data_IF_112105753701
#
_entry.id   IF_112105753701
#
_cell.length_a   1.000
_cell.length_b   1.000
_cell.length_c   1.000
_cell.angle_alpha   90.00
_cell.angle_beta   90.00
_cell.angle_gamma   90.00
#
_symmetry.space_group_name_H-M   'P 1'
#
loop_
_entity.id
_entity.type
_entity.pdbx_description
1 polymer ?
#
# COMPACT_ATOMS: atom_id res chain seq x y z
N UNK A 1 15.42 -6.72 16.99
CA UNK A 1 14.41 -7.55 16.98
C UNK A 1 13.91 -8.77 16.34
N UNK A 2 14.19 -8.57 14.52
CA UNK A 2 14.06 -9.71 13.60
C UNK A 2 15.25 -10.49 13.41
N UNK A 3 16.43 -9.80 14.26
CA UNK A 3 17.48 -10.91 14.18
C UNK A 3 17.70 -11.49 15.45
N UNK A 4 16.83 -11.76 16.27
CA UNK A 4 16.80 -12.48 16.91
C UNK A 4 16.57 -12.31 18.80
N UNK A 5 16.91 -10.46 18.28
CA UNK A 5 17.11 -10.38 19.89
C UNK A 5 16.33 -9.59 20.48
N UNK A 6 15.99 -10.05 21.77
CA UNK A 6 15.08 -9.58 22.99
C UNK A 6 15.01 -8.08 23.31
N UNK A 7 13.62 -7.41 23.01
CA UNK A 7 13.73 -5.79 22.75
C UNK A 7 12.22 -5.97 24.01
N UNK A 8 12.70 -4.99 24.80
CA UNK A 8 11.67 -4.57 25.50
C UNK A 8 10.59 -3.88 25.22
N UNK A 9 8.70 -3.95 25.44
CA UNK A 9 7.51 -3.70 25.46
C UNK A 9 6.67 -4.94 24.99
N UNK A 10 7.41 -6.40 25.44
CA UNK A 10 6.14 -7.36 25.38
C UNK A 10 5.68 -8.00 23.86
N UNK A 11 5.03 -8.86 23.64
CA UNK A 11 4.38 -9.53 22.51
C UNK A 11 4.09 -8.34 21.55
N UNK A 12 2.87 -7.47 22.15
CA UNK A 12 1.68 -6.24 21.41
C UNK A 12 2.50 -5.42 20.38
N UNK A 13 3.90 -4.90 21.38
CA UNK A 13 4.60 -3.92 21.06
C UNK A 13 5.41 -4.37 20.05
N UNK A 14 5.88 -5.66 20.24
CA UNK A 14 7.05 -6.21 18.75
C UNK A 14 5.89 -6.88 17.87
N UNK A 15 4.61 -7.37 17.63
CA UNK A 15 3.72 -6.78 16.81
C UNK A 15 3.50 -5.66 16.21
N UNK A 16 3.06 -5.01 16.65
CA UNK A 16 3.44 -3.62 16.59
C UNK A 16 4.29 -2.89 15.52
N UNK A 17 5.69 -3.10 16.04
CA UNK A 17 6.61 -2.58 14.88
C UNK A 17 6.92 -3.70 13.73
N UNK A 18 6.73 -4.90 14.29
CA UNK A 18 6.80 -5.62 12.46
C UNK A 18 5.76 -5.24 11.78
N UNK A 19 4.43 -5.01 12.12
CA UNK A 19 3.31 -4.57 11.26
C UNK A 19 3.81 -3.00 10.67
N UNK A 20 4.53 -2.13 11.69
CA UNK A 20 4.67 -1.21 10.74
C UNK A 20 6.36 -0.90 9.56
N UNK A 21 7.13 -2.11 10.51
CA UNK A 21 7.91 -2.28 8.97
C UNK A 21 7.36 -2.80 7.56
N UNK A 22 6.27 -3.75 8.31
CA UNK A 22 6.17 -3.98 7.16
C UNK A 22 5.40 -3.75 6.37
N UNK A 23 4.65 -2.24 6.69
CA UNK A 23 3.80 -1.04 5.61
C UNK A 23 4.97 -0.57 5.28
N UNK A 24 6.19 -0.10 5.71
CA UNK A 24 7.33 0.61 6.12
C UNK A 24 7.57 0.07 4.17
N UNK A 25 7.65 -1.45 4.15
CA UNK A 25 8.42 -1.72 3.00
C UNK A 25 7.72 -1.46 1.84
N UNK A 26 6.47 -2.01 2.53
CA UNK A 26 4.99 -1.51 1.39
C UNK A 26 5.08 -0.78 0.80
N UNK A 27 4.67 0.71 1.38
CA UNK A 27 4.76 1.93 1.26
C UNK A 27 6.56 2.30 -0.11
N UNK A 28 7.18 1.64 0.18
CA UNK A 28 8.91 1.61 -0.66
C UNK A 28 8.44 0.95 -1.72
N UNK A 29 8.17 0.17 -1.83
CA UNK A 29 7.61 -1.12 -2.90
C UNK A 29 6.56 -0.27 -4.07
N UNK A 30 5.60 0.41 -3.27
CA UNK A 30 4.81 1.04 -4.14
C UNK A 30 5.36 2.14 -4.64
N UNK A 31 6.06 2.95 -4.09
CA UNK A 31 6.80 4.05 -4.66
C UNK A 31 7.55 3.96 -5.34
N UNK A 32 8.49 2.97 -5.75
CA UNK A 32 8.84 2.54 -6.44
C UNK A 32 8.67 2.06 -7.96
N UNK A 33 7.67 1.51 -7.86
CA UNK A 33 6.17 0.95 -8.94
C UNK A 33 5.64 2.58 -9.77
N UNK A 34 5.71 3.57 -8.73
CA UNK A 34 5.20 4.67 -9.15
C UNK A 34 5.75 5.20 -9.94
N UNK A 35 7.48 5.90 -9.81
CA UNK A 35 8.21 6.38 -10.61
C UNK A 35 8.71 5.54 -11.67
N UNK A 36 8.82 4.35 -11.52
CA UNK A 36 8.75 3.58 -13.08
C UNK A 36 7.52 3.38 -13.51
N UNK A 37 6.14 4.51 -13.40
CA UNK A 37 5.17 4.20 -14.16
C UNK A 37 4.34 2.72 -14.28
N UNK A 38 4.40 1.99 -12.91
CA UNK A 38 4.16 0.64 -13.42
C UNK A 38 2.90 0.78 -12.54
N UNK A 39 2.47 2.05 -11.87
CA UNK A 39 1.11 2.34 -11.33
C UNK A 39 0.01 1.35 -11.59
N UNK A 40 -0.35 1.96 -12.79
CA UNK A 40 -1.68 1.52 -13.20
C UNK A 40 -1.52 -0.02 -14.27
N UNK A 41 -0.43 -0.58 -14.21
CA UNK A 41 0.26 -1.72 -15.07
C UNK A 41 0.81 -3.21 -14.36
N UNK A 42 0.71 -3.88 -14.48
CA UNK A 42 1.15 -5.20 -14.21
C UNK A 42 1.80 -5.56 -15.46
N UNK A 43 2.94 -6.82 -15.22
CA UNK A 43 3.74 -7.31 -16.08
C UNK A 43 4.23 -8.76 -15.84
N UNK A 44 4.74 -9.41 -16.47
CA UNK A 44 4.60 -11.01 -16.45
C UNK A 44 5.42 -11.37 -15.15
N UNK A 45 5.04 -11.86 -13.91
CA UNK A 45 5.39 -12.55 -12.96
C UNK A 45 4.86 -12.25 -11.84
N UNK A 46 4.35 -10.68 -11.76
CA UNK A 46 3.46 -9.72 -11.24
C UNK A 46 1.94 -10.57 -10.16
N UNK A 47 2.16 -10.66 -8.98
CA UNK A 47 0.88 -11.30 -8.82
C UNK A 47 -0.18 -10.02 -8.89
N UNK A 48 -1.38 -10.45 -9.51
CA UNK A 48 -2.32 -9.46 -9.26
C UNK A 48 -3.34 -9.87 -8.64
N UNK A 49 -4.80 -8.82 -8.16
CA UNK A 49 -5.80 -9.06 -6.75
C UNK A 49 -6.83 -8.54 -8.40
N UNK A 50 -8.32 -9.11 -8.41
CA UNK A 50 -9.09 -8.83 -9.00
C UNK A 50 -10.03 -7.88 -7.69
N UNK A 51 -10.14 -6.58 -8.33
CA UNK A 51 -11.35 -5.65 -7.94
C UNK A 51 -12.32 -6.41 -7.30
N UNK A 52 -13.39 -6.50 -8.20
CA UNK A 52 -14.64 -7.56 -7.86
C UNK A 52 -14.82 -8.82 -6.68
N UNK A 53 -13.50 -9.56 -6.89
CA UNK A 53 -13.27 -10.54 -6.21
C UNK A 53 -13.06 -10.97 -5.67
N UNK A 54 -11.69 -10.57 -5.49
CA UNK A 54 -10.56 -10.34 -4.68
C UNK A 54 -10.31 -11.61 -5.22
N UNK A 55 -10.10 -12.17 -6.17
CA UNK A 55 -9.15 -13.19 -6.40
C UNK A 55 -7.66 -13.21 -7.26
N UNK A 56 -6.79 -13.47 -6.06
CA UNK A 56 -5.12 -13.81 -6.79
C UNK A 56 -4.93 -14.51 -7.86
N UNK A 57 -4.10 -14.04 -8.74
CA UNK A 57 -3.70 -14.86 -9.64
C UNK A 57 -1.83 -14.36 -10.27
N UNK A 58 -0.88 -15.50 -10.74
CA UNK A 58 0.07 -14.66 -11.20
C UNK A 58 -0.18 -14.62 -12.90
N UNK A 59 0.42 -13.26 -13.24
CA UNK A 59 0.62 -12.75 -14.45
C UNK A 59 1.75 -13.12 -15.40
N UNK A 60 1.11 -14.20 -16.14
CA UNK A 60 1.62 -14.74 -16.90
C UNK A 60 2.27 -13.79 -18.03
N UNK A 61 2.70 -14.61 -19.54
CA UNK A 61 3.03 -13.62 -20.81
C UNK A 61 2.01 -14.75 -21.67
N UNK A 62 1.70 -14.06 -23.00
CA UNK A 62 1.55 -12.25 -23.22
C UNK A 62 0.78 -11.37 -22.24
N UNK A 63 1.24 -10.51 -21.51
CA UNK A 63 0.62 -9.77 -20.56
C UNK A 63 -0.43 -8.97 -20.94
N UNK A 64 -0.72 -8.26 -22.51
CA UNK A 64 -1.75 -7.41 -22.75
C UNK A 64 -3.03 -7.15 -22.51
N UNK A 65 -3.39 -8.31 -22.35
CA UNK A 65 -4.87 -8.60 -21.59
C UNK A 65 -4.61 -8.10 -20.10
N UNK A 66 -4.21 -8.43 -19.14
CA UNK A 66 -3.84 -8.06 -17.81
C UNK A 66 -3.62 -6.61 -17.87
N UNK A 67 -3.07 -6.16 -18.86
CA UNK A 67 -2.51 -4.83 -18.32
C UNK A 67 -3.54 -3.42 -18.89
N UNK A 68 -4.33 -4.31 -19.87
CA UNK A 68 -5.66 -3.30 -20.01
C UNK A 68 -6.89 -3.34 -19.05
N UNK A 69 -6.93 -4.66 -18.03
CA UNK A 69 -7.59 -4.60 -17.13
C UNK A 69 -7.05 -3.69 -16.09
N UNK A 70 -5.70 -3.19 -16.33
CA UNK A 70 -5.07 -3.19 -15.06
C UNK A 70 -5.29 -2.20 -15.02
N UNK A 71 -5.02 -1.06 -16.26
CA UNK A 71 -5.80 0.29 -16.54
C UNK A 71 -6.71 0.87 -16.52
N UNK A 72 -7.65 -0.11 -16.65
CA UNK A 72 -9.20 0.09 -15.93
C UNK A 72 -9.79 -0.09 -14.81
N UNK A 73 -8.44 -0.54 -14.20
CA UNK A 73 -8.62 -0.72 -12.57
C UNK A 73 -9.73 -2.12 -12.40
N UNK A 74 -9.51 -2.84 -13.16
CA UNK A 74 -10.31 -4.35 -12.54
C UNK A 74 -9.41 -5.08 -12.25
N UNK A 75 -7.80 -4.91 -12.30
CA UNK A 75 -6.81 -5.70 -11.68
C UNK A 75 -5.71 -4.64 -11.05
N UNK A 76 -5.73 -5.13 -10.34
CA UNK A 76 -3.98 -4.23 -9.84
C UNK A 76 -2.55 -5.22 -8.91
N UNK A 77 -1.79 -4.96 -9.34
CA UNK A 77 -0.27 -5.72 -8.27
C UNK A 77 -0.84 -5.83 -6.93
N UNK A 78 -0.34 -6.76 -6.20
CA UNK A 78 -0.04 -6.95 -5.10
C UNK A 78 1.13 -6.99 -4.82
N UNK A 79 1.45 -6.41 -3.39
CA UNK A 79 3.16 -6.11 -3.20
C UNK A 79 3.06 -6.45 -1.69
N UNK A 80 3.91 -7.44 -1.84
CA UNK A 80 4.50 -8.29 -0.12
C UNK A 80 4.28 -7.33 0.97
N UNK A 81 4.04 -8.08 2.03
CA UNK A 81 3.70 -7.94 3.69
C UNK A 81 4.49 -8.98 3.95
N UNK A 82 5.67 -8.39 3.83
CA UNK A 82 7.16 -9.84 4.01
C UNK A 82 6.80 -10.60 5.44
N UNK A 83 7.16 -12.24 5.18
CA UNK A 83 6.63 -12.91 6.47
C UNK A 83 6.81 -14.65 5.81
N UNK A 84 5.90 -15.64 6.95
CA UNK A 84 6.48 -16.74 5.95
C UNK A 84 5.77 -16.96 4.40
N UNK A 85 4.31 -17.01 3.97
CA UNK A 85 3.41 -16.96 3.18
C UNK A 85 4.16 -16.12 1.82
N UNK A 86 5.00 -15.10 2.32
CA UNK A 86 5.42 -14.48 1.10
C UNK A 86 7.16 -14.55 0.88
N UNK A 87 7.42 -15.64 1.54
CA UNK A 87 8.69 -16.45 1.17
C UNK A 87 9.38 -17.24 -0.07
N UNK A 88 8.33 -16.60 -1.08
CA UNK A 88 8.86 -17.30 -2.48
C UNK A 88 10.79 -16.69 -2.50
N UNK A 89 11.63 -17.57 -3.17
CA UNK A 89 13.12 -17.38 -4.11
C UNK A 89 13.12 -16.04 -4.22
N UNK A 90 14.23 -15.68 -4.66
CA UNK A 90 14.49 -14.83 -5.35
C UNK A 90 14.01 -14.54 -7.07
N UNK A 91 13.59 -15.47 -7.20
CA UNK A 91 12.99 -15.97 -9.00
C UNK A 91 11.51 -15.39 -8.93
N UNK A 92 10.82 -14.78 -7.34
CA UNK A 92 9.43 -14.37 -7.97
C UNK A 92 9.51 -13.02 -6.89
N UNK A 93 10.38 -12.19 -6.85
CA UNK A 93 10.68 -10.91 -6.39
C UNK A 93 11.51 -10.33 -7.76
N UNK A 94 10.54 -9.45 -7.86
CA UNK A 94 11.13 -8.12 -8.58
C UNK A 94 11.95 -7.58 -8.26
N UNK A 95 12.93 -7.16 -9.14
CA UNK A 95 14.20 -6.14 -8.94
C UNK A 95 14.18 -5.23 -7.65
N UNK A 96 13.18 -4.33 -8.28
CA UNK A 96 12.55 -3.35 -6.97
C UNK A 96 12.54 -3.71 -5.90
N UNK A 97 11.41 -4.61 -5.29
CA UNK A 97 11.47 -5.30 -4.15
C UNK A 97 12.76 -5.48 -3.53
N UNK A 98 14.01 -6.35 -3.91
CA UNK A 98 14.82 -6.65 -3.53
C UNK A 98 16.12 -5.34 -3.02
N UNK A 99 15.71 -4.54 -4.40
CA UNK A 99 16.24 -2.99 -4.38
C UNK A 99 16.56 -2.34 -2.87
N UNK A 100 14.33 -2.22 -2.75
CA UNK A 100 13.79 -1.64 -1.38
C UNK A 100 14.45 -2.62 0.08
N UNK A 101 14.65 -4.21 0.08
CA UNK A 101 15.13 -4.93 1.32
C UNK A 101 16.38 -4.48 1.14
N UNK A 102 18.17 -4.45 0.30
CA UNK A 102 18.97 -4.10 0.52
C UNK A 102 18.92 -2.85 0.76
N UNK A 103 18.39 -2.09 0.48
CA UNK A 103 18.29 -0.82 1.10
C UNK A 103 18.41 -0.40 2.95
N UNK A 104 17.09 -1.52 3.06
CA UNK A 104 17.37 -1.56 4.72
C UNK A 104 17.92 -2.38 5.32
N UNK A 105 19.24 -2.94 4.54
CA UNK A 105 19.99 -4.01 5.49
C UNK A 105 19.41 -5.19 5.74
N UNK A 106 18.04 -5.88 4.98
CA UNK A 106 17.40 -6.55 5.05
C UNK A 106 17.36 -7.87 4.37
N UNK A 107 16.65 -8.85 4.98
CA UNK A 107 16.48 -10.00 3.37
C UNK A 107 15.27 -11.06 4.04
N UNK A 108 14.33 -11.63 2.96
CA UNK A 108 13.22 -11.64 3.23
C UNK A 108 13.14 -13.22 4.09
N UNK A 109 14.00 -13.44 4.41
CA UNK A 109 14.44 -14.65 5.46
C UNK A 109 14.06 -13.97 7.26
N UNK A 110 14.52 -12.90 7.38
CA UNK A 110 14.65 -12.01 8.67
C UNK A 110 13.01 -11.95 9.12
N UNK A 111 12.03 -12.17 8.02
CA UNK A 111 10.32 -11.98 8.53
C UNK A 111 9.87 -13.67 8.82
N UNK A 112 10.55 -14.72 8.52
CA UNK A 112 9.81 -15.94 8.46
C UNK A 112 9.63 -16.13 9.98
N UNK A 113 10.84 -15.89 10.77
CA UNK A 113 10.30 -16.28 12.18
C UNK A 113 9.23 -15.36 13.36
N UNK A 114 9.11 -14.37 12.62
CA UNK A 114 8.13 -13.40 13.15
C UNK A 114 7.11 -13.02 12.65
N UNK A 115 6.54 -13.35 10.91
CA UNK A 115 5.20 -13.03 11.05
C UNK A 115 4.82 -13.83 10.22
N UNK A 116 3.03 -14.16 9.91
CA UNK A 116 3.14 -14.97 8.80
C UNK A 116 2.83 -14.06 7.45
N UNK A 117 2.71 -12.78 7.23
CA UNK A 117 2.67 -11.73 5.66
C UNK A 117 1.49 -12.35 5.37
N UNK A 118 1.34 -11.40 4.23
CA UNK A 118 0.63 -11.15 3.67
C UNK A 118 1.03 -10.78 2.01
N UNK A 119 -0.45 -10.29 0.70
CA UNK A 119 -0.39 -9.63 0.08
C UNK A 119 -0.72 -8.76 0.33
N UNK A 120 -0.69 -7.07 -0.35
CA UNK A 120 -1.52 -6.28 0.07
C UNK A 120 -1.75 -5.54 -1.44
N UNK A 121 -2.87 -5.27 -1.75
CA UNK A 121 -3.08 -4.72 -3.59
C UNK A 121 -2.70 -3.29 -3.15
N UNK A 122 -2.08 -2.97 -4.76
CA UNK A 122 -0.98 -1.52 -4.41
C UNK A 122 -2.04 -0.14 -4.71
N UNK A 123 -3.55 -0.91 -5.08
CA UNK A 123 -4.31 0.35 -5.43
C UNK A 123 -5.98 0.31 -4.41
N UNK A 124 -6.06 1.26 -4.23
CA UNK A 124 -8.11 1.01 -3.64
C UNK A 124 -8.94 2.00 -4.02
N UNK A 125 -9.64 1.10 -4.55
CA UNK A 125 -10.89 1.51 -5.60
C UNK A 125 -11.78 2.27 -4.91
N UNK A 126 -11.90 3.67 -4.03
CA UNK A 126 -13.13 4.04 -3.57
C UNK A 126 -14.42 3.78 -4.29
N UNK A 127 -15.28 3.48 -3.66
CA UNK A 127 -17.16 3.23 -3.91
C UNK A 127 -17.95 4.13 -3.60
N UNK A 128 -18.85 4.51 -3.90
CA UNK A 128 -20.04 5.54 -3.44
C UNK A 128 -19.33 6.67 -3.25
N UNK A 129 -18.78 7.42 -3.99
CA UNK A 129 -17.41 8.44 -3.85
C UNK A 129 -19.19 9.84 -4.24
N UNK A 130 -19.40 10.60 -3.32
CA UNK A 130 -20.22 11.88 -3.49
C UNK A 130 -19.31 13.01 -3.01
N UNK A 131 -19.40 14.25 -3.70
CA UNK A 131 -19.03 15.65 -3.12
C UNK A 131 -19.72 16.64 -3.40
N UNK A 132 -20.04 17.38 -2.15
CA UNK A 132 -20.75 18.12 -2.05
C UNK A 132 -20.42 19.45 -1.74
N UNK A 133 -20.50 20.61 -2.57
CA UNK A 133 -20.14 22.15 -1.96
C UNK A 133 -21.20 22.66 -0.74
N UNK A 134 -20.35 22.89 0.00
CA UNK A 134 -21.33 23.74 1.21
C UNK A 134 -20.58 25.13 1.43
N UNK A 135 -21.00 25.88 2.03
CA UNK A 135 -21.04 27.54 2.57
C UNK A 135 -19.06 27.19 3.35
N UNK A 136 -19.08 26.31 4.21
CA UNK A 136 -17.83 26.59 4.74
C UNK A 136 -16.53 25.26 4.42
N UNK A 137 -17.04 24.99 3.36
CA UNK A 137 -16.15 24.13 2.39
C UNK A 137 -16.81 22.95 1.34
N UNK A 138 -16.36 21.48 1.90
CA UNK A 138 -16.93 20.32 0.66
C UNK A 138 -17.06 19.18 2.15
N UNK A 139 -18.42 18.51 1.54
CA UNK A 139 -18.35 16.86 2.53
C UNK A 139 -18.64 16.45 1.58
N UNK A 140 -17.38 15.12 1.87
CA UNK A 140 -17.21 13.78 1.11
C UNK A 140 -17.82 12.70 1.56
N UNK A 141 -18.49 12.35 0.47
CA UNK A 141 -18.70 10.29 1.22
C UNK A 141 -18.00 9.54 0.43
N UNK A 142 -17.56 8.30 0.98
CA UNK A 142 -17.18 7.09 0.33
C UNK A 142 -17.28 6.18 0.85
N UNK A 143 -17.42 4.93 0.33
CA UNK A 143 -16.88 3.70 1.28
C UNK A 143 -15.26 3.20 0.66
N UNK A 144 -14.64 2.82 1.60
CA UNK A 144 -13.50 1.71 1.49
C UNK A 144 -13.19 0.43 1.90
N UNK A 145 -12.40 -0.68 0.74
CA UNK A 145 -12.64 -1.83 1.30
C UNK A 145 -11.85 -1.81 2.91
N UNK A 146 -11.65 -2.68 3.24
CA UNK A 146 -10.65 -3.24 5.01
C UNK A 146 -9.51 -2.66 4.93
N UNK A 147 -8.65 -2.17 5.73
CA UNK A 147 -7.48 -2.35 5.83
C UNK A 147 -6.79 -0.89 5.03
N UNK A 148 -8.19 -0.17 3.77
CA UNK A 148 -7.71 1.28 3.72
C UNK A 148 -8.00 2.13 4.77
N UNK A 149 -7.45 3.18 4.27
CA UNK A 149 -6.79 4.89 5.32
C UNK A 149 -7.61 6.19 4.71
N UNK A 150 -8.63 6.36 5.11
CA UNK A 150 -9.82 7.87 4.79
C UNK A 150 -8.90 8.74 4.35
N UNK A 151 -7.80 8.83 5.26
CA UNK A 151 -6.24 9.64 5.12
C UNK A 151 -5.95 9.62 3.97
N UNK A 152 -5.81 8.67 3.26
CA UNK A 152 -5.05 8.20 1.80
C UNK A 152 -5.38 8.95 1.04
N UNK A 153 -7.06 8.82 0.63
CA UNK A 153 -7.69 9.35 -0.41
C UNK A 153 -7.72 10.85 -0.13
N UNK A 154 -8.27 11.16 1.35
CA UNK A 154 -8.24 12.88 1.28
C UNK A 154 -6.95 13.16 0.89
N UNK A 155 -5.82 12.81 1.45
CA UNK A 155 -4.76 13.02 0.60
C UNK A 155 -4.14 13.43 -1.05
N UNK A 156 -4.86 12.77 -1.16
CA UNK A 156 -5.24 12.28 -2.49
C UNK A 156 -5.79 13.97 -3.47
N UNK A 157 -6.77 14.43 -2.87
CA UNK A 157 -8.03 14.60 -3.63
C UNK A 157 -7.24 16.29 -2.44
N UNK A 158 -7.02 16.57 -1.45
CA UNK A 158 -6.51 17.75 -0.92
C UNK A 158 -4.89 18.34 -1.20
N UNK A 159 -3.85 17.42 -1.63
CA UNK A 159 -2.66 17.62 -2.14
C UNK A 159 -1.90 17.88 -0.82
N UNK A 160 -2.55 18.28 -0.03
CA UNK A 160 -1.65 18.47 1.18
C UNK A 160 -1.19 17.45 2.40
N UNK A 161 -0.14 18.02 2.80
CA UNK A 161 0.06 16.68 3.61
C UNK A 161 -0.60 16.60 4.80
N UNK A 162 -0.07 15.48 5.16
CA UNK A 162 -1.30 14.67 6.97
C UNK A 162 -0.86 15.44 7.90
N UNK A 163 0.40 16.24 8.22
CA UNK A 163 0.71 17.53 9.38
C UNK A 163 0.77 19.05 9.13
N UNK A 164 -0.35 18.89 7.59
CA UNK A 164 0.00 20.59 7.51
C UNK A 164 -1.07 21.32 9.17
N UNK A 165 -0.63 22.35 10.22
CA UNK A 165 -1.23 22.36 10.39
C UNK A 165 -2.03 23.58 10.33
N UNK A 166 -3.84 23.13 9.54
CA UNK A 166 -4.80 24.01 9.43
C UNK A 166 -4.67 25.33 10.70
N UNK A 167 -3.76 26.34 9.98
CA UNK A 167 -3.99 27.59 11.03
C UNK A 167 -5.45 28.08 10.44
N UNK A 168 -6.17 28.04 11.58
CA UNK A 168 -7.73 28.97 11.91
C UNK A 168 -7.53 30.42 12.10
N UNK A 169 -7.04 30.87 11.40
CA UNK A 169 -7.31 32.18 10.64
C UNK A 169 -8.03 32.70 9.71
N UNK A 170 -9.07 32.64 10.00
CA UNK A 170 -10.06 34.01 10.19
C UNK A 170 -11.18 33.59 11.19
N UNK A 171 -11.50 33.73 12.48
CA UNK A 171 -12.75 34.20 12.71
C UNK A 171 -12.63 35.80 13.39
N UNK A 172 -13.46 36.24 13.27
CA UNK A 172 -13.89 37.84 13.48
C UNK A 172 -12.52 39.26 13.66
N UNK A 173 -13.33 39.69 12.54
CA UNK A 173 -13.06 41.35 13.00
C UNK A 173 -14.22 41.82 11.14
N UNK A 174 -15.41 42.01 12.54
CA UNK A 174 -15.78 43.77 12.18
C UNK A 174 -16.40 44.25 11.07
N UNK A 175 -17.80 44.35 10.83
CA UNK A 175 -18.36 45.48 10.48
C UNK A 175 -19.61 44.98 10.80
#
# INVERSE_FOLDING_TARGET
MLRGEKVPGGRRLNDFFISALQAHLFNWNLKGRIELGLYNRVFAGDRARRHDTGGMFLVGDPVAAESERAERLEISAVLPLYGRKVSGGLETASATENEVLQRFGLRRSDFRPRTRGDWRISRVKPEDVALRACPDGYTIEFTLPNGAYATTFLRELTKSETDAVVSSAEAVSSE
#
